data_IF_773635959682
#
_entry.id   IF_773635959682
#
_cell.length_a   1.000
_cell.length_b   1.000
_cell.length_c   1.000
_cell.angle_alpha   90.00
_cell.angle_beta   90.00
_cell.angle_gamma   90.00
#
_symmetry.space_group_name_H-M   'P 1'
#
loop_
_entity.id
_entity.type
_entity.pdbx_description
1 polymer ?
#
# COMPACT_ATOMS: atom_id res chain seq x y z
N UNK A 1 5.24 -3.11 -8.79
CA UNK A 1 5.69 -2.44 -7.26
C UNK A 1 4.58 -3.38 -6.50
N UNK A 2 3.52 -2.45 -6.37
CA UNK A 2 2.49 -2.92 -5.76
C UNK A 2 1.69 -4.31 -5.74
N UNK A 3 1.70 -5.19 -6.36
CA UNK A 3 1.21 -6.48 -6.52
C UNK A 3 2.14 -7.24 -6.21
N UNK A 4 3.49 -7.10 -6.20
CA UNK A 4 4.59 -7.48 -5.47
C UNK A 4 4.23 -7.39 -3.78
N UNK A 5 4.02 -6.34 -3.21
CA UNK A 5 3.96 -6.34 -1.78
C UNK A 5 2.05 -7.14 -1.55
N UNK A 6 1.02 -7.08 -2.46
CA UNK A 6 0.31 -7.95 -1.96
C UNK A 6 0.52 -9.29 -1.67
N UNK A 7 1.26 -9.95 -2.65
CA UNK A 7 1.64 -11.13 -2.66
C UNK A 7 2.34 -12.02 -1.76
N UNK A 8 3.02 -11.11 -0.90
CA UNK A 8 4.22 -11.35 0.08
C UNK A 8 3.64 -10.88 1.56
N UNK A 9 2.74 -9.63 1.32
CA UNK A 9 2.36 -9.23 2.65
C UNK A 9 1.66 -10.28 3.74
N UNK A 10 1.38 -11.41 3.28
CA UNK A 10 0.50 -12.32 4.63
C UNK A 10 1.87 -13.03 5.00
N UNK A 11 3.19 -13.61 4.20
CA UNK A 11 4.02 -14.01 4.75
C UNK A 11 4.85 -12.86 5.31
N UNK A 12 5.34 -11.98 4.99
CA UNK A 12 6.21 -10.78 5.73
C UNK A 12 6.05 -9.79 6.30
N UNK A 13 4.32 -9.59 6.00
CA UNK A 13 3.86 -8.05 6.56
C UNK A 13 4.39 -7.06 5.49
N UNK A 14 3.65 -5.79 5.59
CA UNK A 14 3.89 -5.02 4.81
C UNK A 14 5.11 -3.61 5.26
N UNK A 15 5.29 -3.74 6.15
CA UNK A 15 6.04 -2.88 7.10
C UNK A 15 7.60 -3.39 6.81
N UNK A 16 8.35 -4.95 6.83
CA UNK A 16 9.28 -5.33 6.27
C UNK A 16 9.65 -4.73 4.93
N UNK A 17 8.40 -5.09 3.94
CA UNK A 17 8.69 -4.64 2.58
C UNK A 17 8.81 -3.77 1.71
N UNK A 18 8.53 -2.86 2.75
CA UNK A 18 8.40 -1.34 2.28
C UNK A 18 9.66 -0.65 2.65
N UNK A 19 10.41 -1.21 3.51
CA UNK A 19 11.53 -1.09 4.23
C UNK A 19 12.79 -1.22 3.24
N UNK A 20 12.72 -2.69 2.42
CA UNK A 20 13.66 -3.25 1.27
C UNK A 20 13.27 -2.61 0.30
N UNK A 21 12.17 -2.02 -0.51
CA UNK A 21 11.86 -1.44 -1.69
C UNK A 21 11.47 0.07 -1.55
N UNK A 22 12.70 0.57 -0.38
CA UNK A 22 12.04 2.05 -0.20
C UNK A 22 11.07 2.98 -0.01
N UNK A 23 9.71 2.51 0.00
CA UNK A 23 8.59 3.15 -0.32
C UNK A 23 7.86 2.86 1.72
N UNK A 24 7.16 4.39 1.39
CA UNK A 24 6.29 4.85 2.70
C UNK A 24 5.06 3.68 3.25
N UNK A 25 4.92 3.01 3.80
CA UNK A 25 3.60 2.51 4.20
C UNK A 25 2.27 2.52 3.78
N UNK A 26 2.14 4.06 3.89
CA UNK A 26 1.29 5.15 3.57
C UNK A 26 0.62 4.95 2.78
N UNK A 27 2.15 4.80 1.20
CA UNK A 27 1.59 4.88 0.20
C UNK A 27 1.02 3.87 -0.23
N UNK A 28 1.43 2.62 0.35
CA UNK A 28 0.69 0.93 0.21
C UNK A 28 -0.49 0.95 0.39
N UNK A 29 -0.78 1.53 1.20
CA UNK A 29 -2.44 2.17 2.33
C UNK A 29 -3.08 2.90 1.66
N UNK A 30 -2.76 3.59 0.78
CA UNK A 30 -3.18 4.80 -0.27
C UNK A 30 -3.78 3.87 -1.74
N UNK A 31 -2.52 3.13 -2.50
CA UNK A 31 -3.30 2.33 -3.30
C UNK A 31 -3.86 0.88 -2.99
N UNK A 32 -3.87 0.22 -1.60
CA UNK A 32 -5.05 -0.42 -1.12
C UNK A 32 -6.15 -0.25 -0.79
N UNK A 33 -6.43 1.16 -0.81
CA UNK A 33 -8.05 2.07 -0.19
C UNK A 33 -8.44 2.39 -1.88
N UNK A 34 -7.60 2.64 -3.02
CA UNK A 34 -7.95 2.96 -4.00
C UNK A 34 -8.82 1.61 -4.85
N UNK A 35 -8.04 0.26 -4.81
CA UNK A 35 -8.20 -0.78 -5.64
C UNK A 35 -9.91 -1.22 -4.52
N UNK A 36 -9.77 -0.98 -3.19
CA UNK A 36 -11.17 -1.35 -2.63
C UNK A 36 -11.79 -1.00 -2.51
N UNK A 37 -12.06 0.46 -3.00
CA UNK A 37 -12.90 1.11 -3.64
C UNK A 37 -12.28 2.50 -4.48
N UNK A 38 -12.42 1.82 -5.71
CA UNK A 38 -12.24 2.82 -7.21
C UNK A 38 -13.10 4.20 -7.13
N UNK A 39 -13.88 4.33 -6.61
CA UNK A 39 -14.95 5.90 -6.26
C UNK A 39 -14.46 6.55 -5.44
N UNK A 40 -13.80 6.15 -3.75
CA UNK A 40 -13.19 6.48 -3.25
C UNK A 40 -12.18 8.02 -3.78
N UNK A 41 -12.54 9.29 -3.47
CA UNK A 41 -11.26 10.23 -4.18
C UNK A 41 -10.18 10.47 -2.69
N UNK A 42 -9.18 10.50 -3.24
CA UNK A 42 -7.93 10.97 -2.18
C UNK A 42 -8.20 11.40 -0.88
N UNK A 43 -8.52 11.38 0.31
CA UNK A 43 -9.15 11.86 1.13
C UNK A 43 -7.83 12.87 0.98
N UNK A 44 -7.99 14.48 0.44
CA UNK A 44 -7.48 15.21 0.39
C UNK A 44 -7.21 15.99 1.63
N UNK A 45 -6.05 15.53 2.72
CA UNK A 45 -5.74 16.30 4.56
C UNK A 45 -5.38 17.95 3.57
N UNK A 46 -6.88 18.42 4.40
CA UNK A 46 -6.78 19.77 4.74
C UNK A 46 -5.54 20.26 5.23
#
# INVERSE_FOLDING_TARGET
MIAFIDDHRAVYGIEPICRVLPIAPSTYYAHAARRANPGRPRATRH
#
